data_IF_373027629096
#
_entry.id   IF_373027629096
#
_cell.length_a   1.000
_cell.length_b   1.000
_cell.length_c   1.000
_cell.angle_alpha   90.00
_cell.angle_beta   90.00
_cell.angle_gamma   90.00
#
_symmetry.space_group_name_H-M   'P 1'
#
loop_
_entity.id
_entity.type
_entity.pdbx_description
1 polymer ?
#
# COMPACT_ATOMS: atom_id res chain seq x y z
N UNK A 1 17.52 57.57 -42.57
CA UNK A 1 17.31 56.32 -42.88
C UNK A 1 17.58 55.73 -41.81
N UNK A 2 16.90 54.55 -41.39
CA UNK A 2 16.81 53.98 -40.42
C UNK A 2 17.54 52.70 -40.16
N UNK A 3 18.80 53.10 -38.87
CA UNK A 3 19.81 51.49 -39.31
C UNK A 3 19.07 50.18 -38.12
N UNK A 4 19.43 49.11 -38.60
CA UNK A 4 19.24 48.02 -38.41
C UNK A 4 19.41 47.50 -36.66
N UNK A 5 18.93 47.29 -35.53
CA UNK A 5 19.32 47.06 -34.77
C UNK A 5 18.88 45.16 -34.62
N UNK A 6 19.88 44.56 -34.59
CA UNK A 6 19.68 43.50 -34.29
C UNK A 6 20.19 42.62 -32.28
N UNK A 7 18.59 42.56 -32.16
CA UNK A 7 18.53 41.88 -30.59
C UNK A 7 18.20 40.31 -30.63
N UNK A 8 19.67 40.29 -29.92
CA UNK A 8 20.09 39.02 -28.86
C UNK A 8 18.88 39.08 -27.81
N UNK A 9 17.95 37.94 -27.79
CA UNK A 9 16.95 37.76 -26.70
C UNK A 9 17.67 36.68 -26.12
N UNK A 10 18.73 37.04 -24.95
CA UNK A 10 19.53 35.58 -24.11
C UNK A 10 18.27 35.66 -23.28
N UNK A 11 17.61 33.94 -23.42
CA UNK A 11 16.23 33.59 -22.34
C UNK A 11 17.04 32.59 -21.48
N UNK A 12 17.25 33.16 -19.88
CA UNK A 12 17.34 32.57 -18.93
C UNK A 12 16.96 32.02 -18.12
N UNK A 13 16.96 30.58 -18.59
CA UNK A 13 16.12 28.97 -17.87
C UNK A 13 16.12 29.13 -16.48
N UNK A 14 15.52 29.46 -15.58
CA UNK A 14 15.36 29.24 -14.28
C UNK A 14 15.35 27.74 -14.21
N UNK A 15 15.87 26.72 -14.17
CA UNK A 15 15.79 24.97 -13.83
C UNK A 15 15.15 25.56 -12.23
N UNK A 16 13.89 25.58 -12.06
CA UNK A 16 13.50 25.31 -10.75
C UNK A 16 13.45 23.63 -9.95
N UNK A 17 14.43 22.80 -9.07
CA UNK A 17 14.87 21.94 -8.96
C UNK A 17 14.00 20.70 -8.51
N UNK A 18 12.88 20.19 -9.29
CA UNK A 18 12.62 19.06 -9.29
C UNK A 18 13.45 17.76 -8.33
N UNK A 19 13.52 18.20 -6.86
CA UNK A 19 13.70 17.11 -5.93
C UNK A 19 13.31 15.73 -6.55
N UNK A 20 14.20 14.61 -7.43
CA UNK A 20 13.47 13.28 -7.63
C UNK A 20 12.77 12.67 -6.17
N UNK A 21 11.84 12.48 -5.81
CA UNK A 21 10.79 11.92 -5.29
C UNK A 21 11.40 10.01 -5.29
N UNK A 22 12.74 9.43 -5.48
CA UNK A 22 12.97 8.12 -5.89
C UNK A 22 14.17 8.15 -5.67
N UNK A 23 15.13 7.86 -4.41
CA UNK A 23 15.94 7.58 -4.47
C UNK A 23 16.24 6.51 -3.33
N UNK A 24 15.37 5.89 -2.39
CA UNK A 24 15.08 4.92 -1.76
C UNK A 24 15.25 3.61 -2.64
N UNK A 25 16.05 2.94 -2.56
CA UNK A 25 16.18 1.14 -2.99
C UNK A 25 15.58 0.52 -2.12
N UNK A 26 15.83 -0.94 -2.96
CA UNK A 26 14.95 -1.85 -2.28
C UNK A 26 15.06 -2.31 -0.34
N UNK A 27 14.08 -2.56 -0.10
CA UNK A 27 14.23 -2.37 1.20
C UNK A 27 15.56 -3.54 2.11
N UNK A 28 15.74 -3.30 2.81
CA UNK A 28 16.90 -3.52 3.54
C UNK A 28 16.74 -4.32 4.74
N UNK A 29 17.40 -5.12 4.76
CA UNK A 29 17.18 -6.47 6.08
C UNK A 29 17.00 -5.38 7.46
N UNK A 30 15.94 -5.87 7.73
CA UNK A 30 15.58 -5.08 8.94
C UNK A 30 15.39 -6.51 10.30
N UNK A 31 16.11 -6.07 11.55
CA UNK A 31 15.59 -6.84 12.63
C UNK A 31 14.55 -6.36 13.40
N UNK A 32 14.05 -5.32 13.78
CA UNK A 32 13.22 -4.71 14.41
C UNK A 32 12.96 -3.03 14.34
N UNK A 33 11.58 -3.16 14.25
CA UNK A 33 10.85 -1.82 14.04
C UNK A 33 10.50 -1.10 15.15
N UNK A 34 10.70 0.38 15.35
CA UNK A 34 9.86 1.14 16.38
C UNK A 34 8.60 0.96 16.89
N UNK A 35 7.60 1.24 15.62
CA UNK A 35 6.25 1.16 15.13
C UNK A 35 6.05 0.33 13.85
N UNK A 36 5.09 0.36 13.64
CA UNK A 36 4.02 -0.14 12.47
C UNK A 36 2.77 0.74 12.26
N UNK A 37 3.11 1.20 10.93
CA UNK A 37 1.38 2.01 10.77
C UNK A 37 0.78 1.71 9.44
N UNK A 38 -0.26 2.17 9.18
CA UNK A 38 -1.03 2.10 7.85
C UNK A 38 -1.43 3.52 7.38
N UNK A 39 -0.92 3.64 6.21
CA UNK A 39 -1.07 5.24 5.17
C UNK A 39 -2.26 4.95 4.10
N UNK A 40 -3.77 5.12 4.41
CA UNK A 40 -4.69 5.04 3.53
C UNK A 40 -4.83 6.43 2.49
N UNK A 41 -4.54 7.32 2.83
CA UNK A 41 -4.63 8.83 2.33
C UNK A 41 -4.81 8.48 1.00
N UNK A 42 -3.84 7.70 -0.19
CA UNK A 42 -4.26 7.60 -1.29
C UNK A 42 -5.71 6.75 -1.64
N UNK A 43 -5.95 6.13 -0.84
CA UNK A 43 -7.65 5.34 -1.14
C UNK A 43 -8.39 6.11 -0.52
N UNK A 44 -8.48 7.14 0.51
CA UNK A 44 -9.64 8.55 0.54
C UNK A 44 -9.27 9.28 -0.09
N UNK A 45 -8.21 9.59 -0.88
CA UNK A 45 -8.30 10.78 -2.06
C UNK A 45 -9.12 10.07 -3.45
N UNK A 46 -8.89 8.37 -3.71
CA UNK A 46 -9.28 8.09 -4.71
C UNK A 46 -11.15 7.78 -4.31
N UNK A 47 -11.27 8.37 -3.16
CA UNK A 47 -13.11 8.26 -2.58
C UNK A 47 -13.69 7.11 -1.85
N UNK A 48 -12.96 6.22 -1.59
CA UNK A 48 -13.22 5.18 -0.76
C UNK A 48 -12.96 5.21 1.16
N UNK A 49 -13.60 6.52 1.13
CA UNK A 49 -13.23 6.99 2.32
C UNK A 49 -13.47 6.16 3.64
N UNK A 50 -14.96 5.79 3.88
CA UNK A 50 -15.65 4.38 4.61
C UNK A 50 -14.74 3.22 4.66
N UNK A 51 -14.70 2.88 3.35
CA UNK A 51 -13.74 1.50 3.33
C UNK A 51 -11.95 1.58 3.31
N UNK A 52 -12.03 2.88 3.29
CA UNK A 52 -10.30 3.04 3.70
C UNK A 52 -10.27 3.26 5.02
N UNK A 53 -11.02 3.70 5.77
CA UNK A 53 -10.76 3.72 7.12
C UNK A 53 -11.12 2.68 8.02
N UNK A 54 -12.31 1.76 7.16
CA UNK A 54 -11.86 0.10 7.91
C UNK A 54 -10.79 -0.98 7.55
N UNK A 55 -10.33 -0.76 6.29
CA UNK A 55 -9.13 -1.19 6.08
C UNK A 55 -7.96 -1.07 6.98
N UNK A 56 -7.93 0.28 7.07
CA UNK A 56 -7.03 0.93 8.09
C UNK A 56 -6.83 0.60 9.23
N UNK A 57 -8.31 0.30 9.84
CA UNK A 57 -8.12 -0.37 11.21
C UNK A 57 -7.85 -1.83 11.30
N UNK A 58 -8.47 -2.71 10.39
CA UNK A 58 -8.21 -4.16 10.22
C UNK A 58 -6.61 -4.50 9.94
N UNK A 59 -6.08 -4.00 9.40
CA UNK A 59 -4.61 -4.04 8.23
C UNK A 59 -3.86 -3.58 9.20
N UNK A 60 -3.48 -2.34 10.21
CA UNK A 60 -3.29 -2.42 11.38
C UNK A 60 -2.87 -3.09 12.70
N UNK A 61 -4.35 -3.86 13.19
CA UNK A 61 -4.54 -4.79 13.75
C UNK A 61 -3.58 -6.16 13.29
N UNK A 62 -3.71 -6.52 11.97
CA UNK A 62 -3.16 -7.84 11.24
C UNK A 62 -1.66 -7.62 10.81
N UNK A 63 -1.03 -6.00 10.99
CA UNK A 63 0.29 -5.55 11.10
C UNK A 63 0.63 -5.80 12.24
N UNK A 64 0.82 -5.02 13.45
CA UNK A 64 0.60 -5.41 14.51
C UNK A 64 1.03 -6.83 15.65
N UNK A 65 -0.29 -7.42 15.33
CA UNK A 65 -0.38 -8.85 15.63
C UNK A 65 1.08 -9.70 15.12
N UNK A 66 1.04 -9.35 13.54
CA UNK A 66 1.92 -10.17 12.67
C UNK A 66 3.44 -9.82 12.95
N UNK A 67 3.99 -8.62 13.45
CA UNK A 67 4.84 -7.99 13.67
C UNK A 67 5.43 -7.92 14.69
N UNK A 68 4.66 -8.79 15.69
CA UNK A 68 4.78 -8.54 17.43
C UNK A 68 5.81 -8.67 18.22
N UNK A 69 6.30 -9.27 17.50
CA UNK A 69 7.70 -9.77 18.07
C UNK A 69 8.99 -8.96 17.67
N UNK A 70 8.75 -8.38 16.48
CA UNK A 70 10.16 -7.25 16.19
C UNK A 70 8.99 -5.76 16.29
N UNK A 71 8.15 -5.32 17.09
CA UNK A 71 8.06 -4.14 17.39
C UNK A 71 8.59 -3.89 18.85
N UNK A 72 9.21 -2.94 19.26
CA UNK A 72 9.65 -2.40 20.46
C UNK A 72 10.93 -1.70 20.72
N UNK A 73 12.12 -1.51 19.59
CA UNK A 73 13.14 -1.47 19.54
C UNK A 73 13.55 0.25 19.34
N UNK A 74 14.83 0.53 19.34
CA UNK A 74 15.04 2.08 18.29
C UNK A 74 15.31 2.39 16.82
N UNK A 75 14.62 1.01 16.20
CA UNK A 75 14.50 1.06 15.37
C UNK A 75 13.82 1.84 13.79
N UNK A 76 14.11 1.52 12.54
CA UNK A 76 13.25 2.71 11.54
C UNK A 76 11.72 1.91 11.91
N UNK A 77 10.66 2.87 11.60
CA UNK A 77 9.21 2.77 11.68
C UNK A 77 8.60 1.82 10.16
N UNK A 78 8.21 0.73 9.88
CA UNK A 78 7.11 0.42 8.97
C UNK A 78 5.97 0.97 8.54
N UNK A 79 6.18 1.78 7.91
CA UNK A 79 4.82 2.13 7.16
C UNK A 79 4.20 1.28 6.02
N UNK A 80 3.24 0.78 5.74
CA UNK A 80 2.86 0.42 5.00
C UNK A 80 1.50 1.55 4.31
N UNK A 81 1.91 2.04 2.92
CA UNK A 81 1.16 3.06 2.17
C UNK A 81 0.19 1.78 1.40
N UNK A 82 -1.27 2.46 1.22
CA UNK A 82 -2.35 1.42 0.36
C UNK A 82 -2.24 2.13 -0.78
N UNK A 83 -2.28 1.27 -1.30
CA UNK A 83 -2.89 2.10 -2.86
C UNK A 83 -3.83 2.01 -3.90
N UNK A 84 -4.13 0.99 -3.90
CA UNK A 84 -5.73 0.43 -4.25
C UNK A 84 -6.47 -0.98 -3.72
N UNK A 85 -7.85 -0.94 -3.40
CA UNK A 85 -8.53 -1.96 -3.02
C UNK A 85 -9.70 -1.79 -4.34
N UNK A 86 -9.46 -3.30 -4.21
CA UNK A 86 -10.71 -3.92 -5.50
C UNK A 86 -11.54 -5.35 -4.63
N UNK A 87 -12.75 -4.93 -3.76
CA UNK A 87 -13.37 -6.01 -3.45
C UNK A 87 -14.62 -6.03 -4.74
N UNK A 88 -14.53 -7.12 -5.06
CA UNK A 88 -15.67 -7.84 -6.29
C UNK A 88 -17.28 -8.05 -5.72
N UNK A 89 -18.10 -7.85 -6.43
CA UNK A 89 -19.17 -8.44 -6.23
C UNK A 89 -19.37 -9.78 -5.57
N UNK A 90 -19.94 -10.42 -4.95
CA UNK A 90 -20.27 -11.74 -4.26
C UNK A 90 -21.19 -12.37 -3.86
N UNK A 91 -22.09 -13.09 -4.74
CA UNK A 91 -23.18 -13.55 -4.50
C UNK A 91 -23.34 -15.22 -4.46
N UNK A 92 -22.03 -15.34 -3.67
CA UNK A 92 -22.03 -17.14 -3.73
C UNK A 92 -21.62 -18.07 -4.59
N UNK A 93 -20.98 -17.59 -5.58
CA UNK A 93 -20.74 -18.33 -6.39
C UNK A 93 -19.25 -19.36 -6.47
N UNK A 94 -19.41 -20.41 -7.01
CA UNK A 94 -17.65 -20.22 -7.08
C UNK A 94 -17.71 -21.13 -8.69
N UNK A 95 -16.63 -20.51 -9.08
CA UNK A 95 -16.07 -20.52 -10.51
C UNK A 95 -16.51 -22.04 -11.05
N UNK A 96 -17.71 -21.61 -12.06
CA UNK A 96 -18.63 -22.49 -12.92
C UNK A 96 -17.17 -22.79 -13.90
N UNK A 97 -17.15 -24.36 -13.89
CA UNK A 97 -16.41 -25.36 -14.67
C UNK A 97 -16.59 -24.52 -16.00
N UNK A 98 -15.41 -24.26 -16.68
CA UNK A 98 -15.34 -23.60 -18.25
C UNK A 98 -15.11 -21.97 -18.45
N UNK A 99 -15.89 -21.14 -17.75
CA UNK A 99 -16.50 -20.20 -17.42
C UNK A 99 -15.31 -19.14 -16.60
N UNK A 100 -13.65 -19.14 -17.00
CA UNK A 100 -12.92 -18.45 -15.91
C UNK A 100 -13.25 -17.12 -16.00
N UNK A 101 -13.64 -16.06 -15.26
CA UNK A 101 -13.60 -14.90 -14.74
C UNK A 101 -13.10 -14.75 -13.70
N UNK A 102 -12.60 -12.99 -13.59
CA UNK A 102 -11.62 -12.77 -12.90
C UNK A 102 -12.54 -11.98 -11.29
N UNK A 103 -13.80 -12.63 -11.77
CA UNK A 103 -15.23 -12.13 -10.35
C UNK A 103 -14.96 -12.12 -8.72
N UNK A 104 -14.66 -13.08 -8.86
CA UNK A 104 -14.18 -13.50 -7.62
C UNK A 104 -13.03 -13.26 -6.36
N UNK A 105 -12.43 -12.66 -7.01
CA UNK A 105 -10.91 -12.44 -6.41
C UNK A 105 -11.17 -10.80 -6.27
N UNK A 106 -10.07 -10.95 -4.93
CA UNK A 106 -10.17 -9.44 -4.35
C UNK A 106 -8.50 -9.11 -4.67
N UNK A 107 -8.19 -8.09 -4.74
CA UNK A 107 -7.17 -7.42 -4.88
C UNK A 107 -6.90 -6.31 -3.71
N UNK A 108 -5.62 -6.44 -3.01
CA UNK A 108 -5.02 -4.88 -1.92
C UNK A 108 -3.78 -5.11 -2.41
N UNK A 109 -3.40 -3.76 -2.79
CA UNK A 109 -2.14 -3.11 -3.49
C UNK A 109 -1.61 -2.02 -2.21
N UNK A 110 -0.23 -2.38 -2.23
CA UNK A 110 0.51 -1.23 -1.25
C UNK A 110 1.99 -1.78 -1.37
N UNK A 111 2.91 -0.89 -0.92
CA UNK A 111 4.38 -0.44 -0.36
C UNK A 111 4.40 -0.65 0.85
N UNK A 112 5.04 -1.33 1.40
CA UNK A 112 5.93 -1.18 2.26
C UNK A 112 7.12 -0.26 2.45
N UNK A 113 6.85 1.18 3.64
CA UNK A 113 8.08 1.66 3.60
C UNK A 113 8.57 1.58 4.72
N UNK A 114 10.24 1.35 4.65
CA UNK A 114 11.34 1.61 6.07
C UNK A 114 11.37 3.48 6.06
N UNK A 115 10.66 3.73 7.40
CA UNK A 115 10.92 5.25 7.31
C UNK A 115 12.08 5.56 8.97
N UNK A 116 12.75 6.51 8.61
CA UNK A 116 14.07 6.49 9.48
C UNK A 116 13.24 7.40 10.55
N UNK A 117 14.03 8.21 11.43
CA UNK A 117 13.39 8.70 12.79
C UNK A 117 13.31 10.52 11.92
N UNK A 118 14.26 10.74 11.24
CA UNK A 118 13.60 12.26 10.51
C UNK A 118 13.02 11.90 9.58
N UNK A 119 12.02 10.67 9.01
CA UNK A 119 11.11 10.56 8.15
C UNK A 119 11.26 10.76 6.58
N UNK A 120 12.88 10.42 6.66
CA UNK A 120 13.42 9.44 5.50
C UNK A 120 12.70 8.11 4.90
N UNK A 121 12.42 7.65 3.78
CA UNK A 121 12.52 6.81 3.08
C UNK A 121 13.99 6.17 3.04
N UNK A 122 14.47 4.89 3.86
CA UNK A 122 15.38 4.24 3.98
C UNK A 122 15.38 2.72 2.48
N UNK A 123 13.64 2.44 2.50
CA UNK A 123 13.98 1.37 1.43
C UNK A 123 12.47 1.03 1.56
N UNK A 124 11.69 0.09 0.51
CA UNK A 124 10.98 0.15 -0.50
C UNK A 124 10.67 -1.18 -1.08
N UNK A 125 9.28 -1.42 -0.56
CA UNK A 125 8.80 -3.06 -1.13
C UNK A 125 7.95 -2.87 -1.17
N UNK A 126 6.95 -3.09 -3.02
CA UNK A 126 6.18 -3.25 -3.64
C UNK A 126 5.44 -4.34 -2.94
N UNK A 127 3.84 -4.30 -2.52
CA UNK A 127 2.90 -5.90 -3.12
C UNK A 127 2.16 -5.58 -3.01
N UNK A 128 1.14 -6.92 -3.88
CA UNK A 128 0.21 -7.21 -3.86
C UNK A 128 -0.38 -8.65 -3.74
N UNK A 129 -1.73 -8.28 -3.56
CA UNK A 129 -2.64 -10.09 -2.24
C UNK A 129 -3.62 -9.90 -2.91
N UNK A 130 -3.98 -11.00 -3.79
CA UNK A 130 -4.95 -11.77 -4.02
C UNK A 130 -5.74 -12.48 -3.36
N UNK A 131 -7.26 -12.65 -3.02
CA UNK A 131 -7.73 -13.69 -2.08
C UNK A 131 -8.72 -13.85 -2.81
N UNK A 132 -9.60 -15.35 -2.97
CA UNK A 132 -10.51 -15.37 -2.99
C UNK A 132 -11.94 -14.42 -2.64
N UNK A 133 -13.16 -14.19 -3.01
CA UNK A 133 -13.78 -13.18 -2.86
C UNK A 133 -14.85 -13.93 -1.52
N UNK A 134 -15.21 -15.25 -1.54
CA UNK A 134 -15.43 -16.04 -0.63
C UNK A 134 -14.74 -16.21 0.74
N UNK A 135 -13.87 -15.49 1.30
CA UNK A 135 -13.32 -14.98 2.26
C UNK A 135 -13.60 -15.24 3.37
N UNK A 136 -14.80 -14.57 3.27
CA UNK A 136 -15.70 -13.69 4.30
C UNK A 136 -16.69 -14.19 4.55
N UNK A 137 -17.13 -15.78 4.05
CA UNK A 137 -17.88 -16.76 4.57
C UNK A 137 -19.13 -17.20 4.32
N UNK A 138 -20.46 -17.17 4.34
CA UNK A 138 -21.26 -16.83 3.96
C UNK A 138 -21.91 -16.07 3.45
N UNK A 139 -21.76 -15.36 2.39
CA UNK A 139 -22.32 -14.33 1.52
C UNK A 139 -23.28 -13.45 1.89
N UNK A 140 -24.69 -14.17 2.62
CA UNK A 140 -25.92 -13.66 3.10
C UNK A 140 -25.64 -12.91 4.23
N UNK A 141 -24.80 -13.32 5.00
CA UNK A 141 -24.30 -12.55 6.54
C UNK A 141 -24.05 -11.44 6.09
N UNK A 142 -24.94 -10.73 7.25
CA UNK A 142 -24.71 -9.10 7.12
C UNK A 142 -23.35 -8.84 7.32
N UNK A 143 -22.21 -9.25 8.01
CA UNK A 143 -20.84 -8.89 7.57
C UNK A 143 -19.93 -9.83 7.73
N UNK A 144 -20.49 -10.13 6.23
CA UNK A 144 -19.46 -10.77 5.55
C UNK A 144 -18.83 -9.65 4.72
N UNK A 145 -19.25 -9.02 4.33
CA UNK A 145 -17.39 -7.60 3.68
C UNK A 145 -17.17 -7.27 4.76
N UNK A 146 -17.59 -6.66 5.85
CA UNK A 146 -16.47 -7.05 6.81
C UNK A 146 -15.46 -7.91 6.94
N UNK A 147 -15.65 -9.07 7.41
CA UNK A 147 -14.84 -10.17 7.35
C UNK A 147 -14.15 -10.67 6.06
N UNK A 148 -14.61 -10.69 4.79
CA UNK A 148 -14.19 -10.29 4.15
C UNK A 148 -12.35 -9.54 3.84
N UNK A 149 -13.19 -8.33 3.97
CA UNK A 149 -11.84 -7.19 4.36
C UNK A 149 -10.78 -7.46 5.31
N UNK A 150 -11.34 -7.51 6.59
CA UNK A 150 -10.42 -8.14 7.54
C UNK A 150 -9.73 -9.76 6.97
N UNK A 151 -10.19 -10.21 6.24
CA UNK A 151 -9.36 -11.53 5.61
C UNK A 151 -8.22 -11.43 4.80
N UNK A 152 -8.41 -10.32 3.81
CA UNK A 152 -7.34 -9.86 2.73
C UNK A 152 -6.72 -8.93 3.67
N UNK A 153 -6.54 -8.25 4.04
CA UNK A 153 -5.98 -7.75 5.48
C UNK A 153 -4.67 -8.11 6.35
N UNK A 154 -5.14 -9.40 6.76
CA UNK A 154 -4.14 -10.29 7.87
C UNK A 154 -3.53 -11.63 7.06
N UNK A 155 -4.44 -11.44 5.42
CA UNK A 155 -3.31 -12.24 4.70
C UNK A 155 -2.49 -11.73 3.93
N UNK A 156 -2.15 -9.90 3.64
CA UNK A 156 -1.82 -8.66 3.35
C UNK A 156 -0.49 -9.22 4.12
N UNK A 157 -0.59 -9.00 5.55
CA UNK A 157 0.05 -8.45 6.90
C UNK A 157 0.96 -9.94 6.88
N UNK A 158 0.26 -11.13 6.66
CA UNK A 158 1.07 -12.42 6.54
C UNK A 158 1.95 -12.49 5.40
N UNK A 159 2.08 -12.40 4.20
CA UNK A 159 2.76 -12.62 2.73
C UNK A 159 3.79 -11.42 3.47
N UNK A 160 3.53 -9.47 4.03
CA UNK A 160 4.92 -9.05 4.33
C UNK A 160 6.16 -9.59 5.16
N UNK A 161 4.94 -9.81 5.90
CA UNK A 161 5.81 -10.66 6.85
C UNK A 161 7.04 -11.34 6.49
N UNK A 162 6.47 -12.47 5.68
CA UNK A 162 7.27 -13.42 5.16
C UNK A 162 8.33 -12.99 4.41
N UNK A 163 7.97 -12.12 3.31
CA UNK A 163 8.53 -11.50 2.05
C UNK A 163 10.00 -10.63 2.27
N UNK A 164 9.08 -10.03 3.81
CA UNK A 164 10.80 -8.59 3.89
C UNK A 164 11.84 -9.23 4.41
N UNK A 165 12.67 -8.79 4.05
CA UNK A 165 13.94 -9.15 4.57
C UNK A 165 14.21 -9.47 5.89
N UNK A 166 14.57 -10.42 6.56
CA UNK A 166 15.77 -10.50 8.14
C UNK A 166 16.94 -10.75 8.53
N UNK A 167 17.60 -9.93 9.06
CA UNK A 167 18.84 -9.92 9.49
C UNK A 167 18.57 -11.83 9.68
#
# INVERSE_FOLDING_TARGET
>A
MRAYARSWLAGLLLLCGLVPASAAGDFPPTATFSDVRVDVRPLRDKGAGLQADALAADLSAALRKTFAGRIGGAGPRLVVVVTALSLRPYVGGGAMRGRGGNFETDYLEGEALLVGRNGQVLGRYPQMTATPSSYGGAWYAPDFEARRLAAIADIYAQWLARDLPRN
#
